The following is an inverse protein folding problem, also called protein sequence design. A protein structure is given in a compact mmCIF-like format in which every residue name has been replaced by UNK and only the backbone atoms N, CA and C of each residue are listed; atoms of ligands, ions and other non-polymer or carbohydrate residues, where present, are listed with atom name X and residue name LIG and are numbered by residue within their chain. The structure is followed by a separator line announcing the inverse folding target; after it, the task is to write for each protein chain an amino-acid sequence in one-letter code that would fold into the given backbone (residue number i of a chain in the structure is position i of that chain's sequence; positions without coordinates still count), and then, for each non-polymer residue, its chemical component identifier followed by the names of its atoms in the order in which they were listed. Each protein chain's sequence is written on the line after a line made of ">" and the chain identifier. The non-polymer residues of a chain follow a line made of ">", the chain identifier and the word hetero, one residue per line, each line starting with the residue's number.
data_IF_052092651089
#
_entry.id   IF_052092651089
#
_cell.length_a   1.000
_cell.length_b   1.000
_cell.length_c   1.000
_cell.angle_alpha   90.00
_cell.angle_beta   90.00
_cell.angle_gamma   90.00
#
_symmetry.space_group_name_H-M   'P 1'
#
loop_
_entity.id
_entity.type
_entity.pdbx_description
1 polymer ?
#
# COMPACT_ATOMS: atom_id res chain seq x y z
N UNK A 1 -3.58 7.74 3.30
CA UNK A 1 -3.81 5.98 2.93
C UNK A 1 -6.05 6.26 2.76
N UNK A 2 -6.42 5.00 3.48
CA UNK A 2 -7.96 4.29 3.48
C UNK A 2 -8.64 6.11 4.68
N UNK A 3 -7.79 6.74 5.47
CA UNK A 3 -8.64 7.60 6.11
C UNK A 3 -8.88 8.44 5.26
N UNK A 4 -9.03 8.68 3.59
CA UNK A 4 -10.11 9.62 3.07
C UNK A 4 -11.46 9.16 3.31
N UNK A 5 -11.34 7.89 3.29
CA UNK A 5 -13.01 7.00 3.48
C UNK A 5 -13.79 7.52 4.88
N UNK A 6 -12.80 8.04 6.06
CA UNK A 6 -13.84 8.10 7.16
C UNK A 6 -14.45 9.46 6.93
N UNK A 7 -15.66 8.94 7.96
CA UNK A 7 -16.46 10.53 8.55
C UNK A 7 -15.61 11.29 9.23
N UNK A 8 -15.93 12.78 9.41
CA UNK A 8 -14.93 13.86 10.43
C UNK A 8 -14.94 13.01 11.83
N UNK A 9 -15.85 12.59 11.98
CA UNK A 9 -16.19 11.82 13.58
C UNK A 9 -15.20 10.46 13.45
N UNK A 10 -15.49 10.07 12.82
CA UNK A 10 -14.65 8.70 12.60
C UNK A 10 -12.81 9.19 12.19
N UNK A 11 -12.68 10.10 12.01
CA UNK A 11 -11.08 10.85 11.70
C UNK A 11 -10.84 11.51 13.28
N UNK A 12 -11.95 11.97 13.91
CA UNK A 12 -11.52 12.69 15.38
C UNK A 12 -11.60 11.65 16.16
N UNK A 13 -12.27 10.53 16.34
CA UNK A 13 -12.35 9.34 16.88
C UNK A 13 -10.69 8.60 17.13
N UNK A 14 -10.66 8.40 15.72
CA UNK A 14 -9.30 7.71 14.94
C UNK A 14 -7.87 8.51 15.54
N UNK A 15 -8.08 9.79 15.59
CA UNK A 15 -6.56 10.62 15.79
C UNK A 15 -6.69 10.19 17.23
N UNK A 16 -7.62 10.26 18.41
CA UNK A 16 -7.28 9.64 19.78
C UNK A 16 -6.95 8.32 20.05
N UNK A 17 -7.58 7.35 19.22
CA UNK A 17 -6.90 6.05 18.87
C UNK A 17 -5.47 6.23 18.77
N UNK A 18 -5.02 6.58 18.00
CA UNK A 18 -3.44 6.82 17.41
C UNK A 18 -2.87 7.62 18.50
N UNK A 19 -3.29 8.76 18.95
CA UNK A 19 -2.05 9.46 20.25
C UNK A 19 -2.42 8.31 21.08
N UNK A 20 -3.48 7.25 21.39
CA UNK A 20 -3.76 6.05 23.17
C UNK A 20 -2.32 5.11 22.44
N UNK A 21 -2.58 4.85 20.96
CA UNK A 21 -1.03 3.93 20.54
C UNK A 21 -0.11 4.31 20.81
N UNK A 22 0.58 5.87 20.13
CA UNK A 22 1.83 6.31 20.00
C UNK A 22 2.24 6.84 21.27
N UNK A 23 1.34 7.60 22.75
CA UNK A 23 1.63 8.42 23.40
C UNK A 23 1.21 6.87 25.04
N UNK A 24 2.26 5.83 24.89
CA UNK A 24 2.00 4.82 26.50
C UNK A 24 1.75 5.78 27.73
N UNK A 25 2.93 6.61 27.77
CA UNK A 25 3.31 7.51 29.15
C UNK A 25 2.91 8.95 29.21
N UNK A 26 2.90 9.58 30.39
CA UNK A 26 1.68 10.80 30.38
C UNK A 26 2.25 12.18 29.80
N UNK A 27 3.60 11.68 29.21
CA UNK A 27 4.20 12.57 28.28
C UNK A 27 4.63 12.07 26.86
N UNK A 28 4.02 13.03 26.07
CA UNK A 28 4.82 11.75 24.23
C UNK A 28 6.06 12.93 24.47
N UNK A 29 6.55 11.88 23.47
CA UNK A 29 8.11 12.41 22.90
C UNK A 29 8.10 13.43 21.48
N UNK A 30 9.22 13.42 21.37
CA UNK A 30 9.32 14.84 20.04
C UNK A 30 8.75 13.92 18.88
N UNK A 31 9.46 12.67 18.71
CA UNK A 31 9.12 11.98 17.72
C UNK A 31 7.52 11.13 17.54
N UNK A 32 7.29 10.97 18.65
CA UNK A 32 5.76 10.45 18.70
C UNK A 32 4.40 12.10 18.17
N UNK A 33 4.79 13.25 18.60
CA UNK A 33 3.96 14.27 18.06
C UNK A 33 4.34 14.63 16.91
N UNK A 34 5.73 13.80 15.85
CA UNK A 34 5.71 14.79 14.48
C UNK A 34 5.20 13.08 13.86
N UNK A 35 5.39 12.17 14.74
CA UNK A 35 4.16 11.09 13.75
C UNK A 35 2.51 11.40 13.87
N UNK A 36 2.32 11.68 15.04
CA UNK A 36 0.70 12.47 15.04
C UNK A 36 0.35 13.20 14.38
N UNK A 37 1.34 14.73 13.97
CA UNK A 37 1.34 15.53 12.83
C UNK A 37 1.41 14.83 11.57
N UNK A 38 2.33 14.06 11.10
CA UNK A 38 2.30 13.68 9.75
C UNK A 38 0.73 12.58 9.17
N UNK A 39 0.32 12.04 10.38
CA UNK A 39 -0.98 11.42 10.18
C UNK A 39 -1.61 12.25 10.23
N UNK A 40 -2.04 13.09 10.92
CA UNK A 40 -3.09 14.36 10.81
C UNK A 40 -3.17 15.37 9.49
N UNK A 41 -1.90 15.71 8.91
CA UNK A 41 -1.57 16.15 7.76
C UNK A 41 -2.42 15.12 6.50
N UNK A 42 -2.30 13.57 6.54
CA UNK A 42 -3.12 12.95 5.70
C UNK A 42 -4.52 12.96 5.90
N UNK A 43 -4.92 12.98 7.03
CA UNK A 43 -6.41 12.96 7.28
C UNK A 43 -7.47 14.30 6.80
N UNK A 44 -6.74 15.60 6.32
CA UNK A 44 -7.32 16.84 6.00
C UNK A 44 -8.97 17.13 6.54
N UNK A 45 -9.01 17.57 6.94
CA UNK A 45 -9.93 18.36 7.78
C UNK A 45 -10.09 17.75 8.98
N UNK A 46 -9.91 16.90 9.46
CA UNK A 46 -9.97 16.28 11.28
C UNK A 46 -9.61 16.79 11.76
N UNK A 47 -10.09 17.01 13.30
CA UNK A 47 -9.81 18.07 14.55
C UNK A 47 -8.99 17.77 15.06
N UNK A 48 -7.42 18.16 15.29
CA UNK A 48 -6.51 17.61 15.93
C UNK A 48 -7.11 18.32 17.88
N UNK A 49 -7.86 18.79 18.30
CA UNK A 49 -7.85 19.02 19.42
C UNK A 49 -8.96 17.91 20.04
N UNK A 50 -8.87 16.89 19.01
CA UNK A 50 -9.92 15.67 19.58
C UNK A 50 -9.96 15.34 20.67
N UNK A 51 -11.01 15.92 21.77
CA UNK A 51 -10.80 15.36 23.21
C UNK A 51 -10.35 14.11 23.51
N UNK A 52 -9.73 13.33 24.81
CA UNK A 52 -10.02 11.70 25.52
C UNK A 52 -11.22 11.14 25.47
N UNK A 53 -12.23 11.99 25.51
CA UNK A 53 -13.83 11.54 24.86
C UNK A 53 -14.28 10.76 23.85
N UNK A 54 -13.72 11.43 22.73
CA UNK A 54 -13.58 10.25 21.51
C UNK A 54 -13.23 9.42 21.30
N UNK A 55 -13.22 8.10 22.69
CA UNK A 55 -13.41 7.07 22.26
C UNK A 55 -14.15 6.47 23.27
N UNK A 56 -15.44 7.22 24.05
CA UNK A 56 -16.43 6.77 23.75
C UNK A 56 -17.85 6.32 22.54
N UNK A 57 -18.24 5.29 22.66
CA UNK A 57 -19.24 4.84 21.42
C UNK A 57 -18.58 4.09 20.49
N UNK A 58 -17.47 4.07 20.56
CA UNK A 58 -16.62 3.36 19.32
C UNK A 58 -17.58 2.64 18.68
N UNK A 59 -17.81 1.64 19.30
CA UNK A 59 -18.60 0.90 18.25
C UNK A 59 -20.12 1.59 17.31
N UNK A 60 -20.45 2.80 17.92
CA UNK A 60 -21.54 3.22 17.12
C UNK A 60 -20.85 4.54 15.89
N UNK A 61 -19.62 4.92 16.90
CA UNK A 61 -18.64 5.59 15.55
C UNK A 61 -18.33 4.83 14.76
N UNK A 62 -17.14 3.91 14.66
CA UNK A 62 -17.16 2.61 13.67
C UNK A 62 -18.05 1.45 13.55
N UNK A 63 -19.80 2.11 12.80
CA UNK A 63 -20.96 1.30 13.43
C UNK A 63 -20.63 0.31 11.94
N UNK A 64 -19.81 0.52 10.52
CA UNK A 64 -19.87 -0.33 10.15
C UNK A 64 -18.64 -1.55 9.91
N UNK A 65 -18.37 -2.66 9.48
CA UNK A 65 -17.42 -3.40 9.30
C UNK A 65 -16.21 -3.05 8.59
N UNK A 66 -16.74 -2.32 7.38
CA UNK A 66 -15.68 -1.21 6.60
C UNK A 66 -14.47 -0.22 6.91
N UNK A 67 -15.48 0.59 8.28
CA UNK A 67 -14.69 1.64 9.24
C UNK A 67 -14.09 0.89 10.07
N UNK A 68 -14.74 -0.20 10.98
CA UNK A 68 -13.54 -0.67 11.86
C UNK A 68 -12.43 -0.86 11.38
N UNK A 69 -12.65 -2.09 9.73
CA UNK A 69 -11.49 -2.73 9.10
C UNK A 69 -10.30 -1.56 9.12
N UNK A 70 -10.85 -0.27 8.09
CA UNK A 70 -9.90 0.80 7.84
C UNK A 70 -9.34 1.32 9.47
N UNK A 71 -10.12 1.49 10.52
CA UNK A 71 -9.64 2.23 11.58
C UNK A 71 -8.57 0.80 11.99
N UNK A 72 -8.77 -0.15 11.84
CA UNK A 72 -7.46 -1.04 12.78
C UNK A 72 -6.56 -1.47 11.63
N UNK A 73 -6.66 -1.00 10.05
CA UNK A 73 -5.46 -1.72 9.56
C UNK A 73 -4.31 -0.22 9.06
N UNK A 74 -5.16 0.90 9.58
CA UNK A 74 -4.16 2.43 9.99
C UNK A 74 -3.85 2.48 10.88
N UNK A 75 -4.45 1.71 11.94
CA UNK A 75 -3.72 1.89 13.61
C UNK A 75 -2.10 0.92 13.83
N UNK A 76 -2.38 -0.17 13.08
CA UNK A 76 -1.47 -1.13 12.52
C UNK A 76 -0.22 -0.92 11.50
N UNK A 77 -0.94 -0.01 10.83
CA UNK A 77 0.65 0.57 10.12
C UNK A 77 1.26 1.47 10.68
N UNK A 78 0.31 2.36 11.50
CA UNK A 78 1.57 3.40 12.29
C UNK A 78 2.13 3.28 13.39
N UNK A 79 1.55 1.85 13.98
CA UNK A 79 2.59 0.90 15.20
C UNK A 79 3.94 0.67 14.18
N UNK A 80 3.74 -0.05 12.95
CA UNK A 80 4.84 -0.81 12.32
C UNK A 80 5.59 0.18 12.12
N UNK A 81 5.41 1.74 12.02
CA UNK A 81 5.74 2.92 11.02
C UNK A 81 7.52 2.95 11.36
N UNK A 82 7.87 2.76 13.36
CA UNK A 82 9.02 2.96 12.96
C UNK A 82 9.84 1.99 13.48
N UNK A 83 9.30 0.25 13.43
CA UNK A 83 9.90 -0.56 13.63
C UNK A 83 9.81 -1.33 14.71
N UNK A 84 9.27 -0.89 15.61
CA UNK A 84 8.97 -1.60 17.21
C UNK A 84 7.39 -1.74 16.69
N UNK A 85 6.74 -3.02 17.39
CA UNK A 85 5.61 -2.90 17.99
C UNK A 85 5.24 -3.95 19.38
N UNK A 86 5.04 -2.92 20.59
CA UNK A 86 5.11 -3.19 21.85
C UNK A 86 4.17 -4.43 22.64
N UNK A 87 4.46 -4.54 23.67
CA UNK A 87 3.24 -5.17 24.06
C UNK A 87 2.10 -4.53 24.61
N UNK A 88 2.27 -3.16 24.97
CA UNK A 88 1.10 -2.14 25.29
C UNK A 88 0.33 -2.00 24.12
N UNK A 89 0.63 -1.51 22.53
CA UNK A 89 0.51 -1.19 21.30
C UNK A 89 -0.45 -2.65 21.13
N UNK A 90 0.02 -3.74 20.95
CA UNK A 90 -0.39 -4.84 20.37
C UNK A 90 -1.40 -5.41 21.43
N UNK A 91 -1.79 -4.62 23.20
CA UNK A 91 -2.73 -5.39 23.93
C UNK A 91 -4.08 -3.99 23.34
N UNK A 92 -3.35 -2.36 23.24
CA UNK A 92 -4.53 -2.12 22.89
C UNK A 92 -4.91 -2.37 21.52
N UNK A 93 -4.74 -2.47 20.22
CA UNK A 93 -5.14 -3.33 19.37
C UNK A 93 -5.97 -3.94 19.05
N UNK A 94 -5.54 -5.08 20.20
CA UNK A 94 -6.82 -6.32 20.54
C UNK A 94 -7.71 -6.03 21.35
N UNK A 95 -7.88 -5.28 21.97
CA UNK A 95 -8.79 -4.34 22.80
C UNK A 95 -9.79 -3.54 22.22
N UNK A 96 -9.33 -3.06 20.98
CA UNK A 96 -10.03 -2.58 20.08
C UNK A 96 -10.75 -3.26 18.94
N UNK A 97 -9.95 -4.67 18.81
CA UNK A 97 -10.34 -5.40 17.88
C UNK A 97 -11.96 -6.24 18.41
N UNK A 98 -11.92 -6.47 19.56
CA UNK A 98 -12.66 -7.02 20.48
C UNK A 98 -13.85 -5.66 20.67
N UNK A 99 -13.73 -4.55 20.99
CA UNK A 99 -14.69 -3.55 20.54
C UNK A 99 -15.66 -3.72 19.42
N UNK A 100 -14.75 -3.72 18.13
CA UNK A 100 -15.24 -3.40 17.01
C UNK A 100 -15.65 -5.18 16.60
N UNK A 101 -16.01 -6.23 17.10
CA UNK A 101 -16.20 -6.96 17.47
C UNK A 101 -15.88 -8.07 16.20
N UNK A 102 -14.46 -7.44 16.12
CA UNK A 102 -13.66 -8.02 14.92
C UNK A 102 -12.85 -9.24 14.94
N UNK A 103 -13.16 -10.40 14.46
CA UNK A 103 -12.58 -11.98 14.93
C UNK A 103 -11.01 -12.18 15.27
N UNK A 104 -10.47 -13.02 15.87
CA UNK A 104 -9.14 -12.97 15.90
C UNK A 104 -8.54 -13.67 15.31
N UNK A 105 -8.73 -14.52 13.80
CA UNK A 105 -8.72 -14.80 13.44
C UNK A 105 -8.40 -13.58 11.76
N UNK A 106 -9.53 -12.62 11.71
CA UNK A 106 -9.45 -11.53 10.97
C UNK A 106 -8.26 -10.45 11.28
N UNK A 107 -8.35 -10.09 12.35
CA UNK A 107 -7.31 -9.51 12.67
C UNK A 107 -5.82 -10.17 12.57
N UNK A 108 -5.51 -11.49 12.80
CA UNK A 108 -4.39 -11.66 12.08
C UNK A 108 -4.14 -11.80 10.62
N UNK A 109 -5.26 -11.72 9.81
CA UNK A 109 -5.31 -11.35 8.54
C UNK A 109 -4.76 -10.18 8.29
N UNK A 110 -5.50 -8.99 8.40
CA UNK A 110 -4.94 -7.60 8.72
C UNK A 110 -3.63 -7.32 8.87
N UNK A 111 -3.16 -7.82 10.16
CA UNK A 111 -1.85 -7.55 10.75
C UNK A 111 -0.93 -8.24 9.35
N UNK A 112 -1.11 -9.32 9.11
CA UNK A 112 0.01 -10.46 8.28
C UNK A 112 0.05 -9.20 7.18
N UNK A 113 -1.24 -8.95 6.49
CA UNK A 113 -1.10 -8.15 5.19
C UNK A 113 -0.56 -6.22 5.60
N UNK A 114 -0.56 -5.62 6.64
CA UNK A 114 0.20 -4.51 6.99
C UNK A 114 1.37 -4.93 7.33
N UNK A 115 2.21 -5.68 7.87
CA UNK A 115 3.47 -6.46 8.08
C UNK A 115 4.24 -6.66 6.47
N UNK A 116 3.31 -7.24 5.55
CA UNK A 116 3.74 -7.39 3.96
C UNK A 116 3.90 -5.88 3.56
N UNK A 117 3.02 -5.12 3.74
CA UNK A 117 2.62 -3.65 3.09
C UNK A 117 3.66 -2.82 3.40
N UNK A 118 4.08 -2.79 5.00
CA UNK A 118 5.08 -1.75 5.38
C UNK A 118 6.44 -2.69 5.01
N UNK A 119 6.72 -3.69 5.10
CA UNK A 119 8.12 -4.56 4.49
C UNK A 119 8.37 -4.06 3.06
N UNK A 120 7.42 -4.11 2.26
CA UNK A 120 7.63 -3.42 1.11
C UNK A 120 7.38 -1.83 0.80
N UNK A 121 7.23 -1.33 1.58
CA UNK A 121 7.80 0.01 1.51
C UNK A 121 8.98 0.71 2.05
N UNK A 122 9.39 -0.16 2.84
CA UNK A 122 10.77 0.12 3.32
C UNK A 122 11.87 -0.60 2.59
N UNK A 123 11.24 -1.54 1.48
CA UNK A 123 12.52 -1.30 0.15
C UNK A 123 12.27 -0.52 -0.97
N UNK A 124 10.94 -0.13 -1.06
CA UNK A 124 10.59 1.14 -1.99
C UNK A 124 11.61 2.39 -1.52
N UNK A 125 11.37 2.50 -0.08
CA UNK A 125 12.49 3.64 0.37
C UNK A 125 13.72 3.47 0.25
N UNK A 126 14.29 2.27 0.59
CA UNK A 126 15.72 1.54 0.39
C UNK A 126 16.40 2.04 -0.93
N UNK A 127 15.38 1.42 -1.81
CA UNK A 127 15.25 1.61 -3.07
C UNK A 127 15.76 3.12 -4.21
N UNK A 128 14.84 3.82 -3.87
CA UNK A 128 14.53 5.72 -4.09
C UNK A 128 15.60 6.33 -3.47
N UNK A 129 15.88 5.81 -1.90
CA UNK A 129 17.36 6.70 -1.21
C UNK A 129 18.77 6.29 -1.52
N UNK A 130 18.49 4.94 -2.09
CA UNK A 130 19.67 4.43 -3.00
C UNK A 130 20.21 5.16 -3.91
N UNK A 131 21.89 5.64 -4.01
CA UNK A 131 22.13 6.57 -5.06
C UNK A 131 22.14 5.68 -6.00
N UNK A 132 22.20 6.80 -6.87
CA UNK A 132 21.48 6.56 -8.80
C UNK A 132 21.99 5.18 -8.98
N UNK A 133 21.52 4.25 -9.92
CA UNK A 133 22.33 3.01 -9.98
C UNK A 133 23.75 3.31 -11.05
N UNK A 134 24.35 2.40 -10.07
CA UNK A 134 25.63 2.89 -10.23
C UNK A 134 26.52 3.57 -10.90
N UNK A 135 27.50 4.51 -10.53
CA UNK A 135 28.53 4.95 -11.12
C UNK A 135 29.58 4.08 -11.11
N UNK A 136 29.59 2.95 -11.56
CA UNK A 136 30.17 2.05 -12.50
C UNK A 136 30.35 2.42 -13.77
N UNK A 137 31.34 3.14 -14.10
CA UNK A 137 31.87 3.84 -15.19
C UNK A 137 31.46 3.11 -16.57
N UNK A 138 30.92 3.81 -17.65
CA UNK A 138 30.41 3.43 -18.61
C UNK A 138 31.34 2.79 -19.60
N UNK A 139 31.15 1.72 -19.42
CA UNK A 139 30.94 0.19 -20.34
C UNK A 139 29.79 0.81 -21.50
N UNK A 140 30.69 0.60 -22.65
CA UNK A 140 30.01 1.24 -23.86
C UNK A 140 29.51 0.06 -24.78
N UNK A 141 28.76 -0.81 -23.60
CA UNK A 141 28.27 -2.28 -24.71
C UNK A 141 26.52 -2.47 -24.14
N UNK A 142 26.31 -1.24 -24.89
CA UNK A 142 24.41 -1.27 -25.41
C UNK A 142 24.16 -2.38 -26.50
N UNK A 143 23.65 -3.29 -25.78
CA UNK A 143 23.25 -4.12 -26.83
C UNK A 143 21.83 -3.99 -27.16
N UNK A 144 20.97 -3.68 -28.19
CA UNK A 144 19.84 -2.77 -28.25
C UNK A 144 18.93 -3.46 -28.24
N UNK A 145 19.11 -4.97 -27.50
CA UNK A 145 18.21 -6.00 -27.87
C UNK A 145 17.24 -6.56 -26.84
N UNK A 146 17.19 -6.14 -25.95
CA UNK A 146 16.85 -6.30 -24.54
C UNK A 146 14.84 -5.90 -24.04
N UNK A 147 15.18 -4.36 -24.97
CA UNK A 147 13.73 -3.69 -24.74
C UNK A 147 12.78 -3.93 -25.79
N UNK A 148 12.20 -5.11 -26.77
CA UNK A 148 11.74 -5.82 -27.00
C UNK A 148 10.10 -6.64 -26.46
N UNK A 149 10.20 -6.81 -25.53
CA UNK A 149 9.40 -7.91 -24.54
C UNK A 149 8.39 -7.63 -23.84
N UNK A 150 8.24 -5.80 -23.54
CA UNK A 150 7.04 -5.54 -22.88
C UNK A 150 6.16 -4.48 -24.27
N UNK A 151 5.64 -5.28 -25.19
CA UNK A 151 4.13 -4.99 -25.54
C UNK A 151 2.97 -5.04 -24.81
N UNK A 152 1.84 -3.98 -25.43
CA UNK A 152 0.71 -4.40 -25.14
C UNK A 152 0.23 -5.24 -25.90
N UNK A 153 -1.71 -5.70 -25.20
CA UNK A 153 -1.94 -6.61 -26.08
C UNK A 153 -2.98 -6.20 -27.62
N UNK A 154 -3.09 -6.81 -28.02
CA UNK A 154 -4.28 -6.93 -28.98
C UNK A 154 -5.27 -6.14 -29.30
N UNK A 155 -5.51 -5.23 -30.05
CA UNK A 155 -6.85 -4.18 -30.91
C UNK A 155 -7.09 -4.14 -31.99
N UNK A 156 -8.26 -4.24 -32.74
CA UNK A 156 -8.24 -4.81 -34.07
C UNK A 156 -8.86 -3.87 -35.22
N UNK A 157 -8.32 -4.55 -36.05
CA UNK A 157 -8.89 -4.52 -37.40
C UNK A 157 -9.34 -2.57 -38.12
N UNK A 158 -7.83 -2.59 -39.33
CA UNK A 158 -8.55 -1.77 -40.51
C UNK A 158 -7.94 -1.88 -41.84
N UNK A 159 -9.18 -1.82 -43.22
CA UNK A 159 -8.20 -2.54 -44.13
C UNK A 159 -7.87 -1.73 -45.23
N UNK A 160 -7.94 -2.36 -46.01
CA UNK A 160 -7.02 -2.31 -47.64
C UNK A 160 -5.35 -1.56 -47.72
N UNK A 161 -5.08 -1.88 -48.92
CA UNK A 161 -5.23 -2.81 -50.05
C UNK A 161 -4.09 -3.45 -50.57
N UNK A 162 -4.37 -4.00 -51.72
CA UNK A 162 -3.07 -4.93 -52.45
C UNK A 162 -3.65 -4.39 -54.00
N UNK A 163 -3.17 -4.04 -54.92
CA UNK A 163 -2.06 -4.89 -55.62
C UNK A 163 -0.44 -4.57 -55.73
N UNK A 164 0.18 -5.32 -56.11
CA UNK A 164 0.14 -6.12 -57.47
C UNK A 164 1.36 -7.17 -58.15
N UNK A 165 1.16 -7.88 -59.21
CA UNK A 165 1.57 -9.04 -59.31
C UNK A 165 3.10 -9.13 -59.84
N UNK A 166 4.07 -9.77 -59.88
CA UNK A 166 4.58 -10.52 -60.96
C UNK A 166 5.45 -11.86 -60.26
N UNK A 167 5.56 -12.81 -60.49
CA UNK A 167 6.21 -14.20 -60.74
C UNK A 167 7.01 -13.88 -62.48
N UNK A 168 7.86 -14.55 -62.67
CA UNK A 168 7.93 -16.45 -62.19
C UNK A 168 9.50 -16.33 -62.20
N UNK A 169 9.61 -18.05 -61.86
CA UNK A 169 10.23 -19.07 -62.46
C UNK A 169 10.38 -19.80 -61.46
N UNK A 170 9.95 -21.29 -61.92
CA UNK A 170 10.10 -22.74 -61.15
C UNK A 170 11.21 -23.17 -62.08
N UNK A 171 12.04 -24.29 -62.55
CA UNK A 171 11.78 -25.63 -62.10
C UNK A 171 12.54 -26.68 -60.82
N UNK A 172 12.83 -27.44 -60.80
CA UNK A 172 12.47 -28.89 -61.29
C UNK A 172 12.02 -29.97 -60.70
N UNK A 173 11.50 -30.63 -59.57
CA UNK A 173 11.48 -32.02 -59.11
C UNK A 173 12.47 -32.60 -58.09
N UNK A 174 12.45 -33.39 -57.35
CA UNK A 174 11.96 -35.05 -57.22
C UNK A 174 11.00 -35.39 -55.64
N UNK A 175 10.30 -35.67 -55.40
CA UNK A 175 9.62 -37.40 -55.64
C UNK A 175 11.01 -38.03 -54.86
N UNK A 176 10.69 -39.07 -53.54
CA UNK A 176 9.63 -39.75 -53.28
C UNK A 176 9.08 -39.81 -51.73
N UNK A 177 8.18 -40.52 -51.73
CA UNK A 177 7.24 -41.48 -50.54
C UNK A 177 7.86 -43.10 -50.33
N UNK A 178 7.82 -43.60 -48.90
CA UNK A 178 6.54 -43.85 -48.24
C UNK A 178 6.30 -43.27 -47.35
#
# INVERSE_FOLDING_TARGET
>A
MYLAELTRDQKSAFIALARQLVVQDQSATHEEIEALRQLAAELAGADLSAQPGATDNLETTFATDRSRVIALLELLRLAYSDGGFDQGEIHLVVELAKKFQVSMSRLREIDAWVRQFVALMRKCDETILAPPWPARGLRRDANPRLWTRIGPGRGPSACAASPARNEPRRPVRRCFRP
#
